data_IF_032159354641
#
_entry.id   IF_032159354641
#
_cell.length_a   1.000
_cell.length_b   1.000
_cell.length_c   1.000
_cell.angle_alpha   90.00
_cell.angle_beta   90.00
_cell.angle_gamma   90.00
#
_symmetry.space_group_name_H-M   'P 1'
#
loop_
_entity.id
_entity.type
_entity.pdbx_description
1 polymer ?
#
# COMPACT_ATOMS: atom_id res chain seq x y z
N UNK A 1 14.65 -3.74 19.16
CA UNK A 1 15.12 -4.02 18.30
C UNK A 1 14.31 -2.72 16.75
N UNK A 2 15.19 -2.54 16.08
CA UNK A 2 14.83 -1.99 14.72
C UNK A 2 14.48 -3.04 13.93
N UNK A 3 13.91 -2.52 12.90
CA UNK A 3 13.32 -3.21 11.34
C UNK A 3 13.61 -2.79 10.48
N UNK A 4 14.45 -3.59 9.20
CA UNK A 4 15.13 -3.32 8.37
C UNK A 4 13.68 -3.16 7.32
N UNK A 5 13.64 -1.47 6.84
CA UNK A 5 12.50 -1.28 5.97
C UNK A 5 13.18 -1.19 4.32
N UNK A 6 12.30 -1.78 3.36
CA UNK A 6 13.21 -1.86 2.19
C UNK A 6 11.65 -1.26 1.16
N UNK A 7 12.03 -0.09 0.40
CA UNK A 7 11.02 0.08 -0.38
C UNK A 7 11.70 0.07 -1.59
N UNK A 8 11.19 -0.93 -2.55
CA UNK A 8 11.52 -0.83 -4.15
C UNK A 8 10.66 0.45 -4.82
N UNK A 9 11.32 0.99 -5.12
CA UNK A 9 11.25 2.44 -5.93
C UNK A 9 11.74 2.59 -7.24
N UNK A 10 12.28 1.73 -8.06
CA UNK A 10 13.24 1.69 -9.26
C UNK A 10 12.30 1.46 -10.58
N UNK A 11 10.79 1.68 -10.49
CA UNK A 11 10.12 1.60 -11.34
C UNK A 11 10.27 2.47 -12.25
N UNK A 12 10.15 2.46 -14.14
CA UNK A 12 10.37 3.70 -14.83
C UNK A 12 9.25 4.51 -14.93
N UNK A 13 8.16 4.16 -14.21
CA UNK A 13 7.53 5.28 -14.09
C UNK A 13 6.28 5.79 -15.27
N UNK A 14 6.19 4.56 -16.84
CA UNK A 14 5.74 5.11 -17.59
C UNK A 14 4.07 5.44 -17.66
N UNK A 15 3.17 4.87 -16.97
CA UNK A 15 1.75 5.35 -17.10
C UNK A 15 1.72 6.66 -16.41
N UNK A 16 2.79 6.97 -15.67
CA UNK A 16 2.81 8.71 -15.49
C UNK A 16 3.27 9.89 -16.67
N UNK A 17 4.42 8.77 -17.16
CA UNK A 17 5.11 9.70 -18.12
C UNK A 17 4.18 9.54 -19.05
N UNK A 18 2.96 8.52 -19.66
CA UNK A 18 2.16 8.91 -20.62
C UNK A 18 1.41 10.06 -20.40
N UNK A 19 0.43 9.74 -19.30
CA UNK A 19 -0.38 10.98 -18.89
C UNK A 19 0.49 12.19 -18.83
N UNK A 20 1.50 12.55 -19.16
CA UNK A 20 2.05 13.73 -19.14
C UNK A 20 3.31 14.57 -17.89
N UNK A 21 3.18 13.82 -16.91
CA UNK A 21 3.81 13.69 -15.57
C UNK A 21 5.65 13.93 -15.91
N UNK A 22 5.65 14.65 -15.55
CA UNK A 22 7.54 14.75 -15.80
C UNK A 22 8.13 14.64 -14.15
N UNK A 23 7.70 14.01 -13.84
CA UNK A 23 8.23 14.12 -12.05
C UNK A 23 8.02 12.51 -11.59
N UNK A 24 9.01 11.61 -10.91
CA UNK A 24 9.00 10.56 -10.72
C UNK A 24 7.68 10.29 -9.67
N UNK A 25 6.81 9.16 -9.89
CA UNK A 25 5.25 8.95 -8.98
C UNK A 25 5.51 9.34 -7.93
N UNK A 26 6.97 8.99 -7.29
CA UNK A 26 6.64 9.02 -5.56
C UNK A 26 7.42 10.93 -5.28
N UNK A 27 7.69 11.41 -5.92
CA UNK A 27 7.59 12.73 -6.07
C UNK A 27 6.87 13.56 -6.28
N UNK A 28 5.64 13.22 -6.76
CA UNK A 28 4.53 13.93 -6.50
C UNK A 28 3.84 14.28 -5.64
N UNK A 29 3.03 15.45 -5.48
CA UNK A 29 2.65 16.38 -4.63
C UNK A 29 1.29 15.75 -3.82
N UNK A 30 1.34 15.73 -2.85
CA UNK A 30 0.17 15.09 -1.94
C UNK A 30 -0.16 16.36 -1.19
N UNK A 31 -0.86 17.31 -1.49
CA UNK A 31 -1.01 18.71 -0.61
C UNK A 31 0.03 19.55 -0.25
N UNK A 32 1.05 19.35 0.31
CA UNK A 32 2.39 19.88 0.95
C UNK A 32 3.60 19.41 1.04
N UNK A 33 3.38 17.50 0.69
CA UNK A 33 3.89 16.53 1.00
C UNK A 33 4.09 15.62 -0.11
N UNK A 34 5.08 15.45 -0.62
CA UNK A 34 5.28 13.94 -2.01
C UNK A 34 5.14 12.87 -1.19
N UNK A 35 4.35 12.46 -2.13
CA UNK A 35 4.14 10.21 -1.96
C UNK A 35 5.02 9.85 -1.07
N UNK A 36 6.65 9.85 -1.50
CA UNK A 36 7.99 9.57 -0.51
C UNK A 36 7.74 9.91 0.96
N UNK A 37 6.76 11.30 1.22
CA UNK A 37 7.11 11.24 2.73
C UNK A 37 5.82 10.75 3.40
N UNK A 38 4.89 10.82 2.97
CA UNK A 38 3.86 9.59 3.51
C UNK A 38 4.39 8.31 3.57
N UNK A 39 5.14 7.61 2.65
CA UNK A 39 5.78 6.48 3.27
C UNK A 39 6.65 6.53 3.81
N UNK A 40 7.63 7.44 3.87
CA UNK A 40 8.26 7.71 5.10
C UNK A 40 7.45 7.51 6.80
N UNK A 41 6.51 8.42 6.78
CA UNK A 41 6.11 8.50 7.99
C UNK A 41 5.34 7.26 7.89
N UNK A 42 4.82 5.96 7.36
CA UNK A 42 4.19 4.83 8.09
C UNK A 42 5.85 4.07 8.80
N UNK A 43 6.97 4.85 8.91
CA UNK A 43 7.85 3.66 10.01
C UNK A 43 8.40 4.83 11.03
N UNK A 44 7.70 5.10 11.66
CA UNK A 44 8.49 5.98 12.57
C UNK A 44 9.47 5.28 13.73
N UNK A 45 10.23 5.32 14.10
CA UNK A 45 10.98 5.30 15.49
C UNK A 45 11.81 4.04 14.64
N UNK A 46 12.10 3.70 13.26
CA UNK A 46 12.72 3.10 12.64
C UNK A 46 14.44 3.86 11.95
N UNK A 47 15.60 3.51 11.64
CA UNK A 47 16.47 3.77 11.79
C UNK A 47 17.84 2.88 10.17
N UNK A 48 16.79 1.99 9.99
CA UNK A 48 17.25 0.99 8.73
C UNK A 48 16.58 1.45 7.82
N UNK A 49 16.11 2.82 6.59
CA UNK A 49 15.41 2.64 5.91
C UNK A 49 16.42 2.21 4.02
N UNK A 50 15.94 1.68 3.62
CA UNK A 50 16.94 1.56 2.41
C UNK A 50 15.78 1.20 1.17
N UNK A 51 16.22 2.47 0.49
CA UNK A 51 15.60 2.73 -0.57
C UNK A 51 16.36 2.41 -2.45
N UNK A 52 15.33 1.65 -3.22
CA UNK A 52 15.93 0.84 -4.01
C UNK A 52 15.36 1.54 -5.32
N UNK A 53 16.46 2.37 -5.99
CA UNK A 53 16.11 3.40 -7.02
C UNK A 53 16.83 2.81 -8.14
N UNK A 54 16.35 3.11 -9.67
CA UNK A 54 17.58 2.81 -10.94
C UNK A 54 18.47 4.28 -10.79
N UNK A 55 19.50 3.30 -11.63
CA UNK A 55 20.71 4.21 -12.15
C UNK A 55 20.26 5.80 -12.38
N UNK A 56 19.02 5.94 -13.40
CA UNK A 56 18.62 7.29 -13.87
C UNK A 56 18.52 7.97 -13.24
N UNK A 57 18.04 7.73 -11.79
CA UNK A 57 17.64 8.89 -10.51
C UNK A 57 18.72 8.89 -9.86
N UNK A 58 19.89 8.24 -9.86
CA UNK A 58 21.03 8.41 -9.27
C UNK A 58 21.85 9.93 -10.42
N UNK A 59 21.72 9.62 -11.35
CA UNK A 59 22.29 10.37 -12.50
C UNK A 59 21.31 12.08 -12.43
N UNK A 60 19.92 11.73 -11.71
CA UNK A 60 19.15 13.59 -11.59
C UNK A 60 19.45 13.18 -10.20
N UNK A 61 20.76 14.01 -9.70
CA UNK A 61 20.68 14.68 -8.43
C UNK A 61 19.80 15.46 -7.52
N UNK A 62 18.23 15.82 -8.65
CA UNK A 62 17.68 16.37 -8.06
C UNK A 62 16.66 15.30 -7.35
N UNK A 63 16.35 13.82 -7.52
CA UNK A 63 15.77 13.07 -7.06
C UNK A 63 16.27 12.95 -5.27
N UNK A 64 17.37 12.38 -5.06
CA UNK A 64 17.68 12.47 -3.76
C UNK A 64 17.81 13.52 -3.05
N UNK A 65 18.29 14.53 -3.77
CA UNK A 65 18.23 16.21 -2.75
C UNK A 65 16.80 16.48 -2.32
N UNK A 66 16.08 15.97 -3.45
CA UNK A 66 14.57 16.03 -2.45
C UNK A 66 14.07 14.70 -1.97
N UNK A 67 14.31 13.84 -1.96
CA UNK A 67 14.33 13.17 -0.74
C UNK A 67 15.06 13.09 0.72
N UNK A 68 16.41 13.64 0.49
CA UNK A 68 17.05 14.17 1.08
C UNK A 68 16.00 15.08 2.68
N UNK A 69 15.83 16.17 1.95
CA UNK A 69 15.16 16.75 2.90
C UNK A 69 14.00 16.11 4.24
N UNK A 70 13.75 14.72 3.95
CA UNK A 70 12.96 14.57 4.90
C UNK A 70 13.78 13.51 5.51
N UNK A 71 14.70 13.67 5.69
CA UNK A 71 15.94 12.69 5.96
C UNK A 71 16.99 13.05 7.21
N UNK A 72 16.49 13.50 7.88
CA UNK A 72 16.61 14.83 9.27
C UNK A 72 18.11 14.15 10.07
N UNK A 73 17.64 12.82 10.41
CA UNK A 73 18.80 11.48 11.02
C UNK A 73 19.24 10.98 10.26
N UNK A 74 19.63 11.02 8.90
CA UNK A 74 20.56 10.24 7.84
C UNK A 74 19.91 8.59 8.08
N UNK A 75 18.89 8.19 8.33
CA UNK A 75 18.45 7.37 7.93
C UNK A 75 18.33 6.61 6.76
N UNK A 76 18.34 6.83 5.78
CA UNK A 76 17.93 6.62 4.66
C UNK A 76 19.29 6.62 4.01
N UNK A 77 19.01 5.28 3.04
CA UNK A 77 20.30 3.93 2.49
C UNK A 77 19.94 4.02 1.11
N UNK A 78 20.21 4.94 0.24
CA UNK A 78 20.12 4.43 -1.21
C UNK A 78 20.91 3.40 -1.82
N UNK A 79 20.03 2.83 -2.78
CA UNK A 79 20.78 1.34 -3.64
C UNK A 79 20.09 1.70 -4.74
N UNK A 80 20.99 1.35 -5.93
CA UNK A 80 20.71 1.57 -7.12
C UNK A 80 20.25 0.34 -8.01
N UNK A 81 19.66 0.31 -8.91
CA UNK A 81 19.59 -1.00 -9.80
C UNK A 81 19.19 -0.60 -11.33
N UNK A 82 19.92 -1.06 -12.42
CA UNK A 82 19.49 -1.25 -13.52
C UNK A 82 17.98 -0.82 -14.08
N UNK A 83 17.94 0.34 -15.09
CA UNK A 83 16.36 0.67 -15.25
C UNK A 83 15.92 -1.12 -15.77
N UNK A 84 14.46 -1.25 -15.08
CA UNK A 84 13.85 -2.52 -15.79
C UNK A 84 12.01 -2.56 -15.74
N UNK A 85 11.92 -3.56 -16.41
CA UNK A 85 10.26 -3.83 -16.24
C UNK A 85 9.94 -5.39 -15.30
N UNK A 86 10.91 -5.35 -14.70
CA UNK A 86 10.48 -7.19 -14.30
C UNK A 86 9.80 -7.01 -12.75
N UNK A 87 9.39 -5.94 -12.24
CA UNK A 87 8.56 -5.65 -11.22
C UNK A 87 9.17 -5.34 -9.89
N UNK A 88 9.03 -5.50 -8.46
CA UNK A 88 9.82 -4.68 -7.61
C UNK A 88 10.22 -6.32 -6.55
N UNK A 89 10.00 -7.83 -7.14
CA UNK A 89 10.82 -8.76 -6.80
C UNK A 89 12.17 -8.49 -7.57
N UNK A 90 12.32 -8.33 -8.68
CA UNK A 90 13.91 -8.11 -9.32
C UNK A 90 14.60 -7.08 -8.49
N UNK A 91 13.97 -5.95 -8.27
CA UNK A 91 14.78 -5.15 -7.67
C UNK A 91 15.14 -5.36 -6.60
N UNK A 92 14.81 -6.06 -5.41
CA UNK A 92 15.32 -6.34 -4.60
C UNK A 92 16.53 -7.90 -4.55
N UNK A 93 16.61 -8.49 -5.75
CA UNK A 93 17.16 -9.75 -5.84
C UNK A 93 18.40 -8.89 -6.62
N UNK A 94 18.28 -7.61 -6.77
CA UNK A 94 19.42 -7.25 -7.57
C UNK A 94 20.30 -6.22 -6.65
N UNK A 95 20.31 -6.12 -5.13
CA UNK A 95 20.55 -5.74 -4.22
C UNK A 95 20.81 -6.70 -3.18
N UNK A 96 22.14 -6.82 -2.41
CA UNK A 96 22.39 -7.84 -1.29
C UNK A 96 21.35 -7.53 0.03
N UNK A 97 20.49 -6.21 0.24
CA UNK A 97 19.41 -6.10 1.19
C UNK A 97 18.73 -7.42 1.95
N UNK A 98 18.40 -8.40 1.13
CA UNK A 98 17.88 -9.59 1.34
C UNK A 98 18.74 -10.53 2.16
N UNK A 99 19.56 -10.51 2.18
CA UNK A 99 21.42 -11.38 2.62
C UNK A 99 21.05 -11.63 4.07
N UNK A 100 20.67 -11.23 4.87
CA UNK A 100 20.28 -10.93 6.07
C UNK A 100 19.46 -12.19 7.05
N UNK A 101 19.60 -12.51 8.27
CA UNK A 101 18.48 -13.06 9.36
C UNK A 101 18.13 -12.38 9.98
N UNK A 102 17.70 -11.17 9.37
CA UNK A 102 17.48 -10.55 10.43
C UNK A 102 15.71 -10.35 9.96
N UNK A 103 14.81 -10.00 10.36
CA UNK A 103 13.07 -9.54 9.79
C UNK A 103 13.19 -8.13 9.23
N UNK A 104 12.54 -7.89 8.17
CA UNK A 104 12.40 -7.10 6.79
C UNK A 104 10.92 -6.93 6.69
N UNK A 105 10.87 -5.90 6.36
CA UNK A 105 9.56 -5.13 5.79
C UNK A 105 10.14 -4.39 4.01
N UNK A 106 8.79 -5.23 3.70
CA UNK A 106 9.29 -4.19 2.28
C UNK A 106 7.94 -3.61 1.90
N UNK A 107 7.91 -2.29 1.72
CA UNK A 107 6.98 -1.56 1.71
C UNK A 107 6.60 -0.87 0.03
N UNK A 108 6.02 -0.84 -0.99
CA UNK A 108 5.90 0.03 -1.91
C UNK A 108 5.59 1.31 -1.80
N UNK A 109 5.97 2.45 -2.56
CA UNK A 109 6.58 3.76 -3.00
C UNK A 109 5.37 4.19 -3.50
N UNK A 110 3.99 4.01 -3.46
CA UNK A 110 2.90 4.55 -4.00
C UNK A 110 1.55 4.44 -3.13
N UNK A 111 1.53 4.55 -1.87
CA UNK A 111 0.49 4.34 -1.05
C UNK A 111 0.80 5.04 0.36
N UNK A 112 0.15 4.78 1.13
CA UNK A 112 -0.27 5.02 2.79
C UNK A 112 -1.33 4.51 3.26
N UNK A 113 -0.91 4.20 5.09
CA UNK A 113 -2.18 3.57 5.42
C UNK A 113 -1.70 4.42 6.53
N UNK A 114 -3.49 4.55 7.54
CA UNK A 114 -3.74 4.53 8.83
C UNK A 114 -3.17 3.43 9.69
N UNK A 115 -2.01 3.35 10.11
CA UNK A 115 -2.05 2.42 11.57
C UNK A 115 -0.95 2.75 12.72
N UNK A 116 -1.26 2.02 13.28
CA UNK A 116 -0.05 2.16 14.87
C UNK A 116 0.95 0.97 14.70
N UNK A 117 2.35 1.78 13.93
CA UNK A 117 3.59 0.81 13.55
C UNK A 117 3.70 0.04 15.15
N UNK A 118 3.65 0.65 16.27
CA UNK A 118 4.15 -0.29 17.25
C UNK A 118 3.23 -1.28 17.54
N UNK A 119 2.13 -0.77 17.38
CA UNK A 119 1.13 -2.16 17.51
C UNK A 119 1.73 -3.23 16.45
N UNK A 120 1.88 -2.86 15.20
CA UNK A 120 1.97 -3.99 14.30
C UNK A 120 3.69 -5.00 14.95
N UNK A 121 4.70 -4.08 15.28
CA UNK A 121 5.81 -4.46 15.69
C UNK A 121 5.71 -5.70 16.92
N UNK A 122 4.58 -5.29 18.05
CA UNK A 122 4.35 -5.99 18.57
C UNK A 122 3.05 -7.19 18.80
N UNK A 123 2.45 -6.99 17.79
CA UNK A 123 1.95 -8.52 16.90
C UNK A 123 3.09 -9.10 16.10
N UNK A 124 4.00 -8.92 15.71
CA UNK A 124 5.42 -9.46 15.02
C UNK A 124 6.07 -10.42 16.06
N UNK A 125 6.06 -9.39 16.89
CA UNK A 125 6.86 -10.37 18.33
C UNK A 125 6.17 -11.03 19.05
N UNK A 126 4.68 -10.77 19.38
CA UNK A 126 4.17 -12.10 20.18
C UNK A 126 3.66 -13.33 18.84
N UNK A 127 3.56 -13.13 18.11
CA UNK A 127 2.87 -14.35 17.35
C UNK A 127 4.08 -14.87 16.36
N UNK A 128 4.92 -13.91 16.19
CA UNK A 128 5.82 -14.73 15.66
C UNK A 128 5.86 -15.84 13.89
N UNK A 129 5.26 -14.60 13.01
CA UNK A 129 5.22 -15.22 11.88
C UNK A 129 5.85 -14.95 10.86
N UNK A 130 6.07 -15.90 10.39
CA UNK A 130 6.39 -16.45 8.79
C UNK A 130 6.56 -14.81 8.20
N UNK A 131 6.08 -14.76 8.46
CA UNK A 131 5.27 -13.04 7.26
C UNK A 131 4.15 -12.71 7.60
N UNK A 132 3.78 -11.83 6.92
CA UNK A 132 2.58 -10.43 7.94
C UNK A 132 2.33 -9.57 6.78
N UNK A 133 1.24 -9.75 5.82
CA UNK A 133 0.65 -8.70 5.20
C UNK A 133 -0.58 -7.98 6.07
N UNK A 134 -0.51 -6.30 5.93
CA UNK A 134 -0.86 -5.45 6.20
C UNK A 134 -2.37 -5.44 4.74
N UNK A 135 -3.70 -5.71 5.16
CA UNK A 135 -4.42 -5.67 4.25
C UNK A 135 -5.82 -5.00 4.83
N UNK A 136 -6.52 -4.46 3.45
CA UNK A 136 -7.29 -3.93 3.88
C UNK A 136 -8.91 -4.86 3.21
N UNK A 137 -10.01 -4.00 3.40
CA UNK A 137 -11.29 -4.63 3.12
C UNK A 137 -12.66 -3.27 3.38
N UNK A 138 -13.33 -3.47 2.35
CA UNK A 138 -14.38 -2.91 1.99
C UNK A 138 -14.66 -2.00 0.58
N UNK A 139 -15.08 -0.64 0.87
CA UNK A 139 -15.00 0.15 -0.47
C UNK A 139 -13.94 1.08 -0.77
N UNK A 140 -13.34 0.84 -1.82
CA UNK A 140 -12.56 1.43 -2.29
C UNK A 140 -12.91 1.77 -3.93
N UNK A 141 -12.27 2.70 -3.68
CA UNK A 141 -13.21 3.64 -5.69
C UNK A 141 -12.27 2.38 -6.80
N UNK A 142 -10.99 2.30 -6.55
CA UNK A 142 -10.82 1.31 -7.74
C UNK A 142 -11.25 -0.28 -7.45
N UNK A 143 -11.55 -0.29 -6.47
CA UNK A 143 -12.57 -1.89 -6.63
C UNK A 143 -13.87 -2.20 -7.50
N UNK A 144 -14.65 -0.41 -8.04
CA UNK A 144 -15.35 -0.67 -8.06
C UNK A 144 -15.64 -0.89 -9.81
N UNK A 145 -14.11 -0.47 -10.38
CA UNK A 145 -13.81 -0.89 -11.96
C UNK A 145 -13.09 -1.84 -12.61
N UNK A 146 -11.92 -2.03 -11.24
CA UNK A 146 -10.40 -2.57 -11.40
C UNK A 146 -9.95 -2.87 -10.60
N UNK A 147 -9.70 -4.58 -10.82
CA UNK A 147 -8.43 -5.05 -10.01
C UNK A 147 -7.23 -5.07 -10.39
N UNK A 148 -6.71 -4.11 -8.81
CA UNK A 148 -5.55 -3.55 -9.81
C UNK A 148 -4.39 -4.12 -8.24
N UNK A 149 -5.20 -4.98 -7.34
CA UNK A 149 -4.23 -5.21 -6.19
C UNK A 149 -4.23 -6.63 -5.95
N UNK A 150 -3.52 -7.25 -4.79
CA UNK A 150 -3.27 -8.71 -4.52
C UNK A 150 -4.78 -9.23 -3.50
N UNK A 151 -5.47 -9.74 -4.14
CA UNK A 151 -7.03 -10.68 -3.32
C UNK A 151 -6.57 -11.43 -2.34
N UNK A 152 -6.97 -11.50 -1.15
CA UNK A 152 -6.45 -12.51 -0.14
C UNK A 152 -7.50 -13.66 0.36
N UNK A 153 -7.11 -15.05 0.31
CA UNK A 153 -8.06 -15.67 0.89
C UNK A 153 -7.70 -16.39 2.35
N UNK A 154 -8.63 -16.02 3.63
CA UNK A 154 -7.84 -15.90 4.98
C UNK A 154 -8.92 -17.09 5.74
N UNK A 155 -8.40 -17.40 6.51
CA UNK A 155 -9.17 -17.58 7.90
C UNK A 155 -8.83 -17.73 8.87
N UNK A 156 -9.10 -17.17 10.27
CA UNK A 156 -9.16 -16.45 11.36
C UNK A 156 -7.58 -15.17 11.26
N UNK A 157 -7.80 -14.61 10.24
CA UNK A 157 -6.62 -13.72 9.53
C UNK A 157 -5.61 -14.61 9.62
N UNK A 158 -5.21 -15.94 9.09
CA UNK A 158 -3.82 -16.32 8.63
C UNK A 158 -4.18 -16.54 6.94
N UNK A 159 -3.23 -16.18 6.42
CA UNK A 159 -3.27 -16.15 5.11
C UNK A 159 -3.60 -17.70 4.30
N UNK A 160 -4.23 -18.24 3.75
CA UNK A 160 -4.52 -19.80 3.09
C UNK A 160 -3.97 -19.41 1.80
N UNK A 161 -4.60 -18.24 0.85
CA UNK A 161 -3.96 -17.86 -0.70
C UNK A 161 -4.13 -16.84 -1.12
N UNK A 162 -3.32 -16.02 -1.68
CA UNK A 162 -3.12 -14.32 -2.14
C UNK A 162 -3.09 -14.58 -4.05
N UNK A 163 -3.82 -13.80 -4.83
CA UNK A 163 -3.56 -13.80 -6.10
C UNK A 163 -3.79 -11.83 -6.60
N UNK A 164 -2.63 -12.23 -7.29
CA UNK A 164 -2.54 -10.93 -7.81
C UNK A 164 -3.55 -10.67 -8.50
N UNK A 165 -4.19 -9.02 -8.71
CA UNK A 165 -5.40 -8.82 -9.26
C UNK A 165 -6.11 -9.48 -10.00
N UNK A 166 -6.46 -10.56 -8.65
CA UNK A 166 -8.14 -11.47 -9.54
C UNK A 166 -8.22 -12.09 -8.08
N UNK A 167 -9.60 -11.69 -8.04
CA UNK A 167 -10.50 -11.75 -6.75
C UNK A 167 -10.45 -13.32 -6.48
N UNK A 168 -11.38 -13.78 -5.53
CA UNK A 168 -11.27 -15.05 -5.37
C UNK A 168 -13.15 -15.61 -5.85
N UNK A 169 -13.78 -14.11 -5.81
CA UNK A 169 -14.81 -14.30 -5.36
C UNK A 169 -15.49 -13.28 -6.13
N UNK A 170 -17.12 -12.88 -6.53
CA UNK A 170 -17.32 -12.15 -7.50
C UNK A 170 -17.87 -10.22 -6.57
N UNK A 171 -17.80 -10.88 -5.59
CA UNK A 171 -17.96 -9.63 -4.93
C UNK A 171 -16.15 -9.17 -3.84
N UNK A 172 -15.33 -8.79 -5.10
CA UNK A 172 -14.08 -8.31 -4.09
C UNK A 172 -13.77 -7.04 -3.51
N UNK A 173 -14.78 -6.49 -2.72
CA UNK A 173 -15.18 -5.37 -1.98
C UNK A 173 -15.33 -6.28 -0.44
N UNK A 174 -15.67 -7.60 -0.36
CA UNK A 174 -15.90 -8.27 1.04
C UNK A 174 -14.60 -9.38 1.14
N UNK A 175 -13.48 -8.98 0.04
CA UNK A 175 -12.53 -9.35 0.09
C UNK A 175 -11.41 -8.94 1.23
N UNK A 176 -10.12 -9.25 1.85
CA UNK A 176 -8.77 -8.71 1.48
C UNK A 176 -7.95 -8.56 0.57
N UNK A 177 -7.38 -7.57 0.82
CA UNK A 177 -6.89 -6.63 -0.51
C UNK A 177 -5.23 -6.49 -0.04
N UNK A 178 -4.41 -6.58 -0.35
CA UNK A 178 -3.01 -6.20 0.17
C UNK A 178 -2.52 -5.35 0.07
N UNK A 179 -2.20 -4.19 0.97
CA UNK A 179 -1.86 -2.87 0.83
C UNK A 179 -0.25 -2.73 0.14
N UNK A 180 0.03 -3.15 -0.25
CA UNK A 180 1.74 -3.64 -0.84
C UNK A 180 2.55 -3.39 0.03
N UNK A 181 2.21 -3.55 1.55
CA UNK A 181 2.98 -3.82 2.32
C UNK A 181 3.18 -5.36 2.89
N UNK A 182 4.67 -5.75 3.16
CA UNK A 182 5.38 -6.99 3.50
C UNK A 182 6.42 -7.74 4.59
N UNK A 183 5.68 -8.08 5.16
CA UNK A 183 6.98 -8.41 6.49
C UNK A 183 7.59 -9.87 5.99
N UNK A 184 8.68 -10.14 6.29
CA UNK A 184 9.30 -11.56 6.41
C UNK A 184 9.88 -11.92 7.31
N UNK A 185 9.73 -12.63 7.95
CA UNK A 185 10.44 -13.34 9.53
C UNK A 185 12.40 -12.92 9.32
N UNK A 186 12.64 -13.21 8.18
CA UNK A 186 14.00 -12.82 7.57
C UNK A 186 14.52 -12.46 6.03
N UNK A 187 15.10 -11.89 6.00
CA UNK A 187 15.91 -11.15 4.44
C UNK A 187 15.72 -12.46 3.66
N UNK A 188 16.28 -13.71 4.11
CA UNK A 188 16.89 -14.73 3.74
C UNK A 188 15.47 -15.18 3.04
N UNK A 189 14.40 -16.12 4.12
CA UNK A 189 13.37 -16.37 3.82
C UNK A 189 12.27 -15.27 2.71
N UNK A 190 12.63 -14.32 2.65
CA UNK A 190 12.22 -13.06 1.45
C UNK A 190 12.72 -13.33 -0.05
N UNK A 191 14.04 -13.72 -0.08
CA UNK A 191 14.84 -14.07 -1.23
C UNK A 191 14.53 -15.47 -1.53
N UNK A 192 14.91 -16.56 -0.33
CA UNK A 192 14.15 -17.55 -1.24
C UNK A 192 12.88 -17.61 -1.92
N UNK A 193 11.82 -16.99 -1.47
CA UNK A 193 10.35 -16.99 -1.72
C UNK A 193 10.06 -15.74 -3.36
N UNK A 194 10.91 -15.23 -3.62
CA UNK A 194 11.05 -13.96 -4.83
C UNK A 194 11.85 -14.58 -5.25
N UNK A 195 13.11 -15.36 -5.46
CA UNK A 195 13.61 -16.18 -6.52
C UNK A 195 12.67 -17.32 -6.97
N UNK A 196 11.76 -17.43 -5.97
CA UNK A 196 11.12 -18.91 -6.75
C UNK A 196 10.27 -18.34 -7.66
N UNK A 197 9.59 -17.00 -7.62
CA UNK A 197 8.90 -16.30 -8.81
C UNK A 197 9.36 -16.64 -10.03
N UNK A 198 10.69 -16.04 -10.17
CA UNK A 198 11.66 -16.17 -11.24
C UNK A 198 11.50 -17.76 -12.41
N UNK A 199 12.13 -18.56 -10.47
CA UNK A 199 12.60 -20.01 -10.94
C UNK A 199 11.18 -21.03 -11.79
N UNK A 200 10.37 -20.49 -10.96
CA UNK A 200 8.87 -21.14 -11.69
C UNK A 200 7.95 -20.42 -12.29
N UNK A 201 8.53 -19.26 -13.43
CA UNK A 201 7.75 -18.27 -13.92
C UNK A 201 6.51 -17.72 -13.63
N UNK A 202 6.39 -17.75 -12.37
CA UNK A 202 5.10 -17.17 -11.38
C UNK A 202 5.10 -15.53 -11.46
N UNK A 203 5.00 -14.98 -13.06
CA UNK A 203 5.08 -13.85 -13.31
C UNK A 203 4.23 -13.03 -13.51
N UNK A 204 3.14 -11.99 -13.57
CA UNK A 204 2.05 -11.24 -14.12
C UNK A 204 2.59 -9.76 -15.11
N UNK A 205 2.06 -10.48 -15.91
CA UNK A 205 2.73 -9.31 -16.85
C UNK A 205 4.50 -9.08 -17.00
N UNK A 206 5.22 -9.99 -16.64
CA UNK A 206 6.42 -10.12 -17.05
C UNK A 206 7.13 -9.31 -15.80
N UNK A 207 5.98 -9.47 -14.80
CA UNK A 207 6.83 -8.75 -13.51
C UNK A 207 6.77 -10.20 -12.19
N UNK A 208 7.76 -9.48 -11.42
CA UNK A 208 7.38 -10.09 -9.88
C UNK A 208 6.82 -9.86 -8.85
N UNK A 209 5.81 -10.24 -8.48
CA UNK A 209 4.76 -9.29 -7.59
C UNK A 209 5.16 -10.07 -5.97
N UNK A 210 5.36 -9.49 -5.12
CA UNK A 210 6.07 -9.52 -3.42
C UNK A 210 5.16 -10.48 -3.18
N UNK A 211 3.69 -10.12 -3.63
CA UNK A 211 2.05 -10.83 -2.73
C UNK A 211 2.38 -12.69 -3.33
N UNK A 212 2.91 -12.50 -4.72
CA UNK A 212 3.21 -13.95 -5.40
C UNK A 212 3.82 -14.68 -4.32
N UNK A 213 4.72 -13.93 -4.12
CA UNK A 213 6.00 -15.29 -3.14
C UNK A 213 5.06 -15.25 -1.63
N UNK A 214 4.16 -14.81 -1.11
CA UNK A 214 3.29 -15.32 -0.10
C UNK A 214 2.36 -16.23 -0.68
N UNK A 215 2.02 -16.58 -1.51
CA UNK A 215 1.08 -17.67 -2.10
C UNK A 215 1.84 -18.91 -1.88
N UNK A 216 3.39 -19.04 -2.36
CA UNK A 216 4.04 -19.80 -2.05
C UNK A 216 4.26 -20.33 -0.97
N UNK A 217 4.75 -19.34 -0.08
CA UNK A 217 4.80 -19.73 1.45
C UNK A 217 3.95 -20.40 1.97
N UNK A 218 2.69 -19.75 1.93
CA UNK A 218 1.21 -20.62 2.80
C UNK A 218 1.64 -21.83 2.02
N UNK A 219 1.35 -22.04 0.54
CA UNK A 219 1.49 -23.53 -0.18
C UNK A 219 3.08 -24.51 0.51
N UNK A 220 3.68 -24.07 1.11
CA UNK A 220 4.89 -24.59 1.86
C UNK A 220 4.66 -24.81 3.33
N UNK A 221 3.55 -24.02 3.69
CA UNK A 221 2.97 -24.43 4.92
C UNK A 221 3.21 -23.64 6.20
N UNK A 222 4.11 -22.45 5.84
CA UNK A 222 4.66 -21.19 6.70
C UNK A 222 3.18 -20.45 7.21
N UNK A 223 3.75 -19.82 8.03
CA UNK A 223 3.04 -19.13 8.82
C UNK A 223 2.92 -17.51 8.40
N UNK A 224 1.81 -17.17 7.74
CA UNK A 224 1.23 -15.87 7.11
C UNK A 224 0.05 -15.22 8.13
N UNK A 225 0.23 -13.83 8.79
CA UNK A 225 -0.36 -13.86 9.77
C UNK A 225 -1.25 -12.16 8.51
N UNK A 226 -2.69 -12.02 8.64
CA UNK A 226 -3.27 -10.60 7.99
C UNK A 226 -3.64 -9.55 8.85
N UNK A 227 -2.94 -8.39 8.94
CA UNK A 227 -2.96 -7.34 10.17
C UNK A 227 -4.09 -6.78 9.24
N UNK A 228 -4.97 -6.63 9.93
CA UNK A 228 -6.53 -5.58 9.38
C UNK A 228 -5.81 -3.56 9.61
N UNK A 229 -6.36 -3.28 8.60
CA UNK A 229 -6.15 -2.00 7.81
C UNK A 229 -7.43 -1.36 7.94
N UNK A 230 -7.14 0.17 8.58
CA UNK A 230 -9.37 0.68 8.58
C UNK A 230 -8.81 1.41 7.29
N UNK A 231 -7.93 2.49 6.83
CA UNK A 231 -7.47 3.51 6.12
C UNK A 231 -6.79 2.90 4.76
N UNK A 232 -6.71 2.81 4.02
CA UNK A 232 -5.53 2.45 2.78
C UNK A 232 -5.74 3.43 1.80
N UNK A 233 -4.98 4.44 1.71
CA UNK A 233 -4.82 5.43 0.47
C UNK A 233 -3.96 5.43 -0.60
N UNK A 234 -4.15 5.11 -1.85
CA UNK A 234 -3.08 4.36 -3.19
C UNK A 234 -3.05 5.40 -4.19
N UNK A 235 -1.78 5.59 -4.53
CA UNK A 235 -1.21 6.56 -5.46
C UNK A 235 -0.36 5.81 -6.76
N UNK A 236 -0.86 4.62 -6.60
CA UNK A 236 -0.11 3.72 -8.27
C UNK A 236 0.20 4.18 -9.73
N UNK A 237 -1.29 3.94 -9.63
CA UNK A 237 -1.35 5.03 -10.81
C UNK A 237 -2.11 6.30 -11.32
N UNK A 238 -2.09 6.63 -12.28
CA UNK A 238 -2.55 8.17 -12.93
C UNK A 238 -3.81 8.61 -12.19
N UNK A 239 -4.76 7.87 -12.29
CA UNK A 239 -6.33 7.70 -12.02
C UNK A 239 -6.29 7.75 -10.39
N UNK A 240 -5.93 6.77 -9.80
CA UNK A 240 -5.91 6.77 -8.27
C UNK A 240 -5.00 7.72 -7.78
N UNK A 241 -4.34 8.68 -8.07
CA UNK A 241 -3.29 9.60 -7.36
C UNK A 241 -4.37 11.36 -8.22
N UNK A 242 -5.21 10.75 -9.52
CA UNK A 242 -6.16 12.27 -9.97
C UNK A 242 -7.13 12.76 -9.13
N UNK A 243 -7.88 11.30 -8.61
CA UNK A 243 -9.20 10.85 -8.09
C UNK A 243 -8.94 11.26 -6.93
N UNK A 244 -7.69 10.72 -6.46
CA UNK A 244 -7.65 11.34 -4.54
C UNK A 244 -7.38 12.58 -4.70
N UNK A 245 -6.43 13.72 -5.35
CA UNK A 245 -6.34 14.89 -4.99
C UNK A 245 -7.84 15.28 -5.32
N UNK A 246 -8.67 14.95 -6.53
CA UNK A 246 -10.19 15.62 -6.37
C UNK A 246 -10.66 15.03 -5.46
N UNK A 247 -10.96 14.30 -5.10
CA UNK A 247 -12.15 14.07 -3.85
C UNK A 247 -11.67 14.96 -2.96
N UNK A 248 -10.29 15.17 -2.25
CA UNK A 248 -9.60 15.82 -0.95
C UNK A 248 -9.68 17.16 -1.43
N UNK A 249 -9.77 18.00 -2.49
CA UNK A 249 -9.72 19.44 -3.09
C UNK A 249 -11.33 19.27 -2.80
N UNK A 250 -12.18 18.88 -2.89
CA UNK A 250 -13.62 19.05 -2.82
C UNK A 250 -14.47 19.07 -1.29
N UNK A 251 -13.46 18.46 -1.02
CA UNK A 251 -13.67 17.94 0.53
C UNK A 251 -13.26 19.61 1.38
N UNK A 252 -12.20 19.79 0.99
CA UNK A 252 -11.49 21.26 1.53
C UNK A 252 -12.03 22.20 1.58
N UNK A 253 -12.60 22.54 0.06
CA UNK A 253 -13.62 22.97 0.04
C UNK A 253 -14.75 23.27 0.52
N UNK A 254 -15.49 22.56 1.11
CA UNK A 254 -16.84 22.24 1.19
C UNK A 254 -16.33 22.54 2.95
N UNK A 255 -15.44 22.31 3.29
CA UNK A 255 -14.91 23.11 4.78
C UNK A 255 -14.43 24.68 4.83
N UNK A 256 -14.14 24.59 3.78
CA UNK A 256 -13.33 26.30 3.33
C UNK A 256 -15.01 27.08 3.14
N UNK A 257 -15.33 26.58 2.94
CA UNK A 257 -16.92 27.33 2.02
C UNK A 257 -17.88 27.87 3.51
N UNK A 258 -18.16 29.35 3.36
CA UNK A 258 -19.09 29.94 4.29
C UNK A 258 -19.78 29.40 4.33
N UNK A 259 -20.69 29.71 5.51
CA UNK A 259 -22.32 28.87 6.19
C UNK A 259 -23.32 29.38 4.76
N UNK A 260 -23.58 28.33 3.99
CA UNK A 260 -24.97 29.40 3.30
C UNK A 260 -26.18 29.77 4.41
N UNK A 261 -26.02 31.19 3.88
CA UNK A 261 -27.41 32.02 4.66
C UNK A 261 -28.81 30.86 4.60
N UNK A 262 -29.34 30.35 5.08
CA UNK A 262 -30.63 29.31 4.75
C UNK A 262 -31.57 29.98 5.22
N UNK A 263 -31.39 31.74 5.23
CA UNK A 263 -33.16 32.11 5.41
C UNK A 263 -33.92 32.05 4.59
N UNK A 264 -33.42 31.93 3.46
CA UNK A 264 -34.54 31.96 1.61
C UNK A 264 -34.52 30.32 1.66
N UNK A 265 -34.02 29.55 2.00
CA UNK A 265 -33.57 28.09 1.32
C UNK A 265 -34.76 27.07 2.35
N UNK A 266 -35.53 26.56 1.49
CA UNK A 266 -36.55 25.72 1.37
C UNK A 266 -35.63 23.90 1.43
N UNK A 267 -35.36 23.72 2.78
CA UNK A 267 -34.69 22.33 2.99
C UNK A 267 -35.66 21.18 2.99
N UNK A 268 -35.57 20.66 1.63
CA UNK A 268 -37.27 19.35 1.91
C UNK A 268 -36.23 18.22 2.11
N UNK A 269 -35.97 17.20 3.14
CA UNK A 269 -35.35 16.19 3.27
C UNK A 269 -36.65 14.42 2.86
N UNK A 270 -36.58 14.25 1.98
CA UNK A 270 -36.89 13.06 1.97
C UNK A 270 -37.01 12.16 3.04
N UNK A 271 -37.07 11.45 4.12
CA UNK A 271 -36.86 10.61 5.00
C UNK A 271 -38.13 9.72 5.18
N UNK A 272 -38.53 9.35 4.35
CA UNK A 272 -39.87 8.78 5.04
C UNK A 272 -39.44 6.93 4.49
N UNK A 273 -38.41 7.08 4.37
CA UNK A 273 -37.94 5.51 3.26
C UNK A 273 -37.84 4.02 4.76
N UNK A 274 -38.29 3.54 5.05
CA UNK A 274 -38.40 2.71 6.07
C UNK A 274 -37.00 1.92 6.58
N UNK A 275 -36.37 2.18 5.96
CA UNK A 275 -34.66 1.95 6.15
C UNK A 275 -34.29 0.44 6.53
N UNK A 276 -35.29 -0.44 6.18
CA UNK A 276 -35.14 -1.88 6.03
C UNK A 276 -33.28 -2.39 6.13
N UNK A 277 -32.86 -2.19 5.29
CA UNK A 277 -31.41 -2.49 4.78
C UNK A 277 -30.76 -2.18 6.40
N UNK A 278 -31.05 -1.32 7.17
CA UNK A 278 -30.38 -0.63 8.28
C UNK A 278 -30.68 -1.68 9.25
N UNK A 279 -32.04 -1.61 9.79
CA UNK A 279 -32.79 -2.39 10.65
C UNK A 279 -33.06 -3.69 10.15
N UNK A 280 -32.39 -4.60 8.70
CA UNK A 280 -31.74 -5.64 8.73
C UNK A 280 -30.64 -6.00 10.02
N UNK A 281 -29.86 -5.28 9.69
CA UNK A 281 -28.36 -5.32 10.32
C UNK A 281 -28.51 -4.73 11.81
N UNK A 282 -29.87 -4.73 12.44
CA UNK A 282 -29.78 -4.60 14.14
C UNK A 282 -29.73 -2.74 14.40
N UNK A 283 -29.50 -2.44 13.18
CA UNK A 283 -29.33 -0.63 14.14
C UNK A 283 -31.21 -0.21 14.24
N UNK A 284 -31.36 -0.04 15.33
CA UNK A 284 -32.45 0.45 16.23
C UNK A 284 -32.84 2.36 15.91
N UNK A 285 -31.95 2.54 15.32
CA UNK A 285 -31.94 4.48 15.17
C UNK A 285 -31.97 4.74 13.93
N UNK A 286 -33.19 5.09 13.10
CA UNK A 286 -33.23 5.77 11.91
C UNK A 286 -32.02 6.44 11.25
N UNK A 287 -31.15 5.65 9.67
CA UNK A 287 -30.01 5.89 9.55
C UNK A 287 -29.48 7.70 9.14
N UNK A 288 -30.51 8.27 9.28
CA UNK A 288 -30.44 9.91 9.45
C UNK A 288 -30.02 10.63 10.71
N UNK A 289 -29.97 9.81 11.69
CA UNK A 289 -29.57 9.82 13.34
C UNK A 289 -28.58 8.73 13.83
N UNK A 290 -28.15 8.15 12.40
CA UNK A 290 -26.45 7.22 12.84
C UNK A 290 -25.51 8.36 12.54
N UNK A 291 -24.56 8.14 13.85
CA UNK A 291 -23.26 8.99 14.17
C UNK A 291 -22.04 8.16 13.12
#
# INVERSE_FOLDING_TARGET
KFMKIIIPMSGIGNRFRERGYDTQKYLLPIFEKPIIKYVLDLFPDEDDINLILNEDDFNDQKVIKEISKFDDDNKIKYHFVEAHKKGPGYALLSTELLNTDEDVFINYCDFSNIWDWTKIKKHIKNNKPDGLLPAYKGVHLHTIYRNNYAFIKEQDLKLLSIKEKEPFTDDPMNEFASTGGYYFSTGKVAKKYINQLFEKDILINGEAYISSAYDLMAKDGLEVDIYKIDHFFQWGTPEDYEEFIYCMNEIRSLHQSKPIDLKDINLVLPIAGEGKRFSDKGYKTPKIFLE
#
